data_IF_094380823355
#
_entry.id   IF_094380823355
#
_cell.length_a   1.000
_cell.length_b   1.000
_cell.length_c   1.000
_cell.angle_alpha   90.00
_cell.angle_beta   90.00
_cell.angle_gamma   90.00
#
_symmetry.space_group_name_H-M   'P 1'
#
loop_
_entity.id
_entity.type
_entity.pdbx_description
1 polymer ?
#
# COMPACT_ATOMS: atom_id res chain seq x y z
N UNK A 1 14.44 -2.97 20.43
CA UNK A 1 13.80 -2.50 19.90
C UNK A 1 13.48 -2.97 18.65
N UNK A 2 12.71 -3.51 18.26
CA UNK A 2 11.90 -4.76 17.09
C UNK A 2 11.84 -3.37 15.91
N UNK A 3 12.99 -3.60 14.93
CA UNK A 3 12.56 -3.38 13.73
C UNK A 3 10.96 -3.06 13.35
N UNK A 4 10.25 -2.71 12.76
CA UNK A 4 8.67 -2.37 12.21
C UNK A 4 8.87 -3.52 10.94
N UNK A 5 9.72 -3.11 10.00
CA UNK A 5 10.18 -3.68 9.14
C UNK A 5 10.85 -4.89 9.41
N UNK A 6 10.49 -6.05 9.73
CA UNK A 6 10.87 -7.47 10.13
C UNK A 6 10.52 -8.53 9.29
N UNK A 7 11.34 -9.96 8.80
CA UNK A 7 10.70 -11.33 8.24
C UNK A 7 9.57 -11.79 8.89
N UNK A 8 9.76 -11.68 10.33
CA UNK A 8 8.95 -12.04 11.32
C UNK A 8 7.51 -11.24 11.02
N UNK A 9 7.55 -9.62 11.17
CA UNK A 9 6.62 -8.93 10.74
C UNK A 9 5.56 -9.05 9.37
N UNK A 10 5.95 -9.77 8.70
CA UNK A 10 5.43 -10.07 7.20
C UNK A 10 4.02 -10.67 7.48
N UNK A 11 4.21 -11.88 8.56
CA UNK A 11 3.09 -12.79 8.31
C UNK A 11 2.66 -13.20 6.99
N UNK A 12 0.79 -13.28 7.46
CA UNK A 12 0.27 -13.62 5.47
C UNK A 12 -0.10 -12.07 4.89
N UNK A 13 0.99 -12.09 4.04
CA UNK A 13 0.51 -10.78 3.34
C UNK A 13 -0.61 -10.81 2.71
N UNK A 14 -1.58 -9.79 2.43
CA UNK A 14 -3.10 -9.67 1.80
C UNK A 14 -2.36 -9.03 0.82
N UNK A 15 -3.10 -9.73 -0.61
CA UNK A 15 -2.89 -9.33 -2.01
C UNK A 15 -4.12 -8.20 -2.03
N UNK A 16 -4.40 -6.79 -2.41
CA UNK A 16 -5.31 -6.12 -2.95
C UNK A 16 -5.04 -5.21 -4.03
N UNK A 17 -6.10 -5.44 -4.99
CA UNK A 17 -5.35 -4.66 -6.39
C UNK A 17 -5.97 -3.41 -6.41
N UNK A 18 -5.01 -2.18 -6.89
CA UNK A 18 -5.34 -1.07 -6.43
C UNK A 18 -6.37 -0.64 -6.96
N UNK A 19 -7.41 -0.68 -7.79
CA UNK A 19 -8.85 -0.60 -8.24
C UNK A 19 -9.62 -0.45 -7.21
N UNK A 20 -9.27 -1.66 -6.08
CA UNK A 20 -10.48 -1.21 -4.78
C UNK A 20 -10.78 0.04 -4.08
N UNK A 21 -11.49 0.12 -3.51
CA UNK A 21 -11.44 1.57 -2.75
C UNK A 21 -11.58 1.32 -1.45
N UNK A 22 -11.43 0.03 -0.72
CA UNK A 22 -11.20 -0.17 0.62
C UNK A 22 -10.05 -0.02 1.38
N UNK A 23 -9.01 -0.34 0.46
CA UNK A 23 -7.46 -0.09 0.87
C UNK A 23 -7.12 0.70 1.98
N UNK A 24 -7.47 1.92 1.98
CA UNK A 24 -7.17 3.03 3.04
C UNK A 24 -7.91 2.47 4.75
N UNK A 25 -9.47 2.16 4.37
CA UNK A 25 -9.86 1.57 5.69
C UNK A 25 -9.03 0.49 6.47
N UNK A 26 -8.76 -0.75 4.97
CA UNK A 26 -8.00 -1.69 5.88
C UNK A 26 -6.97 -1.60 6.69
N UNK A 27 -6.20 -0.29 6.22
CA UNK A 27 -5.01 0.30 6.91
C UNK A 27 -5.24 0.90 8.11
N UNK A 28 -6.02 2.16 7.64
CA UNK A 28 -6.19 2.76 8.77
C UNK A 28 -7.19 2.63 9.87
N UNK A 29 -8.44 1.98 9.70
CA UNK A 29 -9.31 1.45 10.48
C UNK A 29 -8.87 -0.16 11.16
N UNK A 30 -7.77 -0.53 10.34
CA UNK A 30 -7.66 -1.97 11.05
C UNK A 30 -9.13 -2.58 10.52
N UNK A 31 -9.87 -2.47 9.82
CA UNK A 31 -10.83 -3.46 9.23
C UNK A 31 -10.42 -5.32 9.43
N UNK A 32 -9.55 -5.39 8.98
CA UNK A 32 -8.95 -6.77 9.03
C UNK A 32 -8.30 -7.34 10.79
N UNK A 33 -9.12 -7.84 11.55
CA UNK A 33 -8.33 -8.18 12.72
C UNK A 33 -6.72 -8.78 11.73
N UNK A 34 -5.78 -8.49 12.65
CA UNK A 34 -4.75 -9.00 12.76
C UNK A 34 -3.70 -9.16 11.20
N UNK A 35 -4.13 -8.24 10.47
CA UNK A 35 -3.97 -7.89 9.72
C UNK A 35 -1.99 -7.06 9.59
N UNK A 36 -1.43 -8.10 9.28
CA UNK A 36 0.37 -8.02 9.51
C UNK A 36 1.23 -7.29 8.36
N UNK A 37 0.80 -7.32 7.14
CA UNK A 37 0.98 -6.76 6.21
C UNK A 37 -0.32 -6.79 4.69
N UNK A 38 -0.27 -5.73 3.97
CA UNK A 38 -0.86 -5.45 2.72
C UNK A 38 -0.20 -5.24 1.55
N UNK A 39 -0.38 -5.54 0.64
CA UNK A 39 0.94 -5.89 -0.73
C UNK A 39 -0.29 -5.07 -2.05
N UNK A 40 -0.55 -3.64 -2.25
CA UNK A 40 -1.28 -3.21 -3.31
C UNK A 40 -0.47 -3.28 -4.50
N UNK A 41 -1.54 -3.66 -5.20
CA UNK A 41 -0.71 -4.89 -6.82
C UNK A 41 -1.69 -4.05 -7.59
N UNK A 42 -0.48 -3.81 -8.60
CA UNK A 42 -0.84 -3.05 -10.37
C UNK A 42 -0.52 -4.03 -11.11
N UNK A 43 -0.07 -5.67 -10.77
CA UNK A 43 0.74 -6.47 -11.62
C UNK A 43 -0.97 -7.46 -12.51
N UNK A 44 -1.37 -8.66 -11.78
CA UNK A 44 -1.76 -9.55 -12.18
C UNK A 44 -3.41 -9.71 -11.79
N UNK A 45 -3.58 -8.70 -10.72
CA UNK A 45 -4.76 -8.33 -9.87
C UNK A 45 -5.30 -7.30 -10.79
N UNK A 46 -4.91 -6.33 -11.82
CA UNK A 46 -5.95 -5.59 -12.68
C UNK A 46 -4.83 -5.45 -13.73
N UNK A 47 -6.62 -5.39 -15.04
CA UNK A 47 -6.13 -5.82 -15.77
C UNK A 47 -5.60 -4.40 -16.74
N UNK A 48 -5.08 -4.54 -17.95
CA UNK A 48 -4.10 -3.51 -18.56
C UNK A 48 -5.00 -2.11 -18.87
N UNK A 49 -6.84 -1.96 -19.46
CA UNK A 49 -7.59 -1.32 -19.64
C UNK A 49 -7.69 -0.53 -18.15
N UNK A 50 -7.41 -1.27 -16.87
CA UNK A 50 -7.78 -0.65 -15.53
C UNK A 50 -6.20 0.34 -14.87
N UNK A 51 -5.29 -0.13 -15.24
CA UNK A 51 -3.80 0.64 -14.65
C UNK A 51 -4.34 1.67 -14.36
N UNK A 52 -4.43 2.95 -15.56
CA UNK A 52 -4.85 4.42 -15.46
C UNK A 52 -5.88 4.57 -13.83
N UNK A 53 -6.82 3.88 -13.89
CA UNK A 53 -7.74 3.93 -12.96
C UNK A 53 -6.99 3.62 -11.47
N UNK A 54 -6.70 2.66 -11.49
CA UNK A 54 -5.61 1.65 -10.25
C UNK A 54 -4.56 2.95 -10.39
N UNK A 55 -3.59 3.28 -10.79
CA UNK A 55 -2.90 4.94 -10.40
C UNK A 55 -3.70 5.75 -10.38
N UNK A 56 -4.80 6.01 -10.50
CA UNK A 56 -5.57 7.28 -10.22
C UNK A 56 -5.98 6.96 -8.65
N UNK A 57 -6.26 5.75 -8.30
CA UNK A 57 -6.81 4.80 -6.90
C UNK A 57 -5.44 4.92 -5.75
N UNK A 58 -4.30 4.58 -6.73
CA UNK A 58 -3.57 4.33 -5.41
C UNK A 58 -3.02 6.17 -5.03
N UNK A 59 -2.97 6.89 -6.26
CA UNK A 59 -2.54 8.06 -5.50
C UNK A 59 -3.59 9.12 -4.20
N UNK A 60 -4.63 8.43 -4.45
CA UNK A 60 -5.20 8.97 -3.82
C UNK A 60 -5.26 7.98 -2.23
N UNK A 61 -5.16 6.53 -2.56
CA UNK A 61 -4.62 5.51 -1.08
C UNK A 61 -3.43 6.78 -0.61
N UNK A 62 -2.35 6.82 -1.38
CA UNK A 62 -0.94 7.18 -0.71
C UNK A 62 -1.42 8.92 -0.14
N UNK A 63 -2.26 9.61 -0.75
CA UNK A 63 -2.01 10.93 -0.02
C UNK A 63 -3.14 10.33 1.51
N UNK A 64 -3.90 9.62 1.47
CA UNK A 64 -4.78 9.76 2.58
C UNK A 64 -4.13 9.03 3.75
N UNK A 65 -3.22 7.75 3.49
CA UNK A 65 -2.14 7.38 3.93
C UNK A 65 -0.94 8.52 4.53
N UNK A 66 -0.27 9.36 3.83
CA UNK A 66 0.60 10.34 4.11
C UNK A 66 0.07 11.08 5.13
N UNK A 67 -1.03 11.90 4.70
CA UNK A 67 -1.83 12.82 5.72
C UNK A 67 -2.35 11.83 7.39
N UNK A 68 -2.67 10.62 7.36
CA UNK A 68 -2.89 9.97 8.45
C UNK A 68 -1.53 9.55 9.36
N UNK A 69 -1.01 9.03 8.76
CA UNK A 69 0.71 8.76 9.22
C UNK A 69 1.48 10.36 10.18
N UNK A 70 1.23 11.34 9.44
CA UNK A 70 1.64 12.63 9.58
C UNK A 70 0.65 12.78 10.81
N UNK A 71 -0.56 12.73 10.90
CA UNK A 71 -1.88 13.17 12.22
C UNK A 71 -1.20 12.25 13.05
N UNK A 72 -1.22 10.81 13.12
CA UNK A 72 -1.06 10.03 14.16
C UNK A 72 -0.48 8.83 14.33
N UNK A 73 0.61 8.81 13.26
CA UNK A 73 1.73 7.85 12.89
C UNK A 73 0.97 6.11 12.57
N UNK A 74 2.24 5.46 12.22
CA UNK A 74 1.50 4.49 12.00
C UNK A 74 2.18 3.11 12.39
N UNK A 75 1.98 3.04 14.13
CA UNK A 75 2.69 2.28 14.61
C UNK A 75 1.61 0.72 14.56
N UNK A 76 0.14 0.94 14.74
CA UNK A 76 -0.59 -0.16 14.36
C UNK A 76 -1.29 -0.47 13.14
N UNK A 77 -0.48 0.16 12.02
CA UNK A 77 -0.53 0.07 10.58
C UNK A 77 -0.13 -1.69 10.26
N UNK A 78 -0.73 -2.27 9.22
CA UNK A 78 -0.04 -3.34 8.45
C UNK A 78 1.16 -2.99 8.16
N UNK A 79 2.37 -3.40 7.53
CA UNK A 79 3.54 -3.26 6.67
C UNK A 79 2.68 -3.23 5.41
N UNK A 80 2.64 -1.70 4.28
CA UNK A 80 2.45 -1.55 3.17
C UNK A 80 3.40 -1.74 2.26
N UNK A 81 3.11 -2.21 1.15
CA UNK A 81 3.96 -2.77 -0.48
C UNK A 81 3.80 -2.52 -1.72
N UNK A 82 3.95 -1.95 -2.40
CA UNK A 82 3.38 -1.99 -3.56
C UNK A 82 4.19 -2.59 -4.41
N UNK A 83 3.01 -3.46 -5.22
CA UNK A 83 3.68 -4.30 -6.27
C UNK A 83 3.30 -3.84 -7.88
N UNK A 84 4.52 -2.81 -8.33
CA UNK A 84 4.27 -2.78 -9.68
C UNK A 84 4.71 -3.95 -10.49
N UNK A 85 3.86 -3.65 -11.97
CA UNK A 85 3.70 -4.62 -12.67
C UNK A 85 5.05 -4.61 -13.58
N UNK A 86 6.39 -3.45 -13.61
CA UNK A 86 7.57 -4.02 -14.59
C UNK A 86 8.17 -2.42 -13.47
N UNK A 87 9.66 -2.77 -13.62
CA UNK A 87 10.61 -2.19 -13.02
C UNK A 87 9.99 -0.35 -12.99
N UNK A 88 9.93 -0.23 -14.81
CA UNK A 88 9.75 1.60 -15.05
C UNK A 88 8.52 2.06 -14.55
N UNK A 89 7.93 0.92 -13.81
CA UNK A 89 6.44 1.21 -13.13
C UNK A 89 6.80 1.73 -12.26
N UNK A 90 7.35 0.97 -11.80
CA UNK A 90 8.22 1.53 -10.19
C UNK A 90 9.14 2.40 -9.92
N UNK A 91 9.94 2.66 -11.04
CA UNK A 91 10.98 4.39 -11.08
C UNK A 91 9.47 5.37 -10.97
N UNK A 92 8.39 4.95 -12.26
CA UNK A 92 7.53 6.20 -11.74
C UNK A 92 7.08 6.35 -10.81
N UNK A 93 6.77 5.51 -10.20
CA UNK A 93 5.97 5.52 -8.84
C UNK A 93 7.00 6.59 -7.71
N UNK A 94 8.03 6.13 -7.13
CA UNK A 94 9.16 6.94 -6.80
C UNK A 94 9.46 8.29 -7.51
N UNK A 95 9.26 8.63 -8.66
CA UNK A 95 9.12 10.29 -9.13
C UNK A 95 8.04 10.86 -8.91
N UNK A 96 6.77 10.24 -8.88
CA UNK A 96 5.25 10.85 -9.40
C UNK A 96 4.81 10.56 -7.95
N UNK A 97 5.12 10.12 -7.30
CA UNK A 97 4.15 9.28 -5.73
C UNK A 97 4.84 9.79 -4.42
N UNK A 98 4.08 10.48 -3.58
CA UNK A 98 4.99 10.22 -2.07
C UNK A 98 4.79 8.75 -1.32
N UNK A 99 5.83 8.19 -1.57
CA UNK A 99 5.94 6.88 -0.99
C UNK A 99 6.11 6.79 0.44
N UNK A 100 6.37 7.74 1.45
CA UNK A 100 6.46 8.05 2.64
C UNK A 100 6.02 7.06 3.53
N UNK A 101 4.76 6.53 3.40
CA UNK A 101 3.95 5.54 3.75
C UNK A 101 3.94 4.41 3.78
N UNK A 102 4.83 3.68 2.84
CA UNK A 102 4.87 2.93 2.11
C UNK A 102 6.37 1.81 3.26
N UNK A 103 6.46 0.75 3.36
CA UNK A 103 7.35 -0.17 3.94
C UNK A 103 8.55 -0.73 2.82
N UNK A 104 8.23 -0.65 1.67
CA UNK A 104 8.61 -1.55 0.63
C UNK A 104 8.10 -1.60 -0.94
#
# INVERSE_FOLDING_TARGET
MTRRLSPWNLGASLYMPATRTDITDAIIRNKISGLRSLIICLEDAVSEADIPQALNNLQGILAALTAEKQRAGNQNWPLVFIRPRHPEMGLWLREHCDLSAVDG
#
